data_IF_949448253703
#
_entry.id   IF_949448253703
#
_cell.length_a   1.000
_cell.length_b   1.000
_cell.length_c   1.000
_cell.angle_alpha   90.00
_cell.angle_beta   90.00
_cell.angle_gamma   90.00
#
_symmetry.space_group_name_H-M   'P 1'
#
loop_
_entity.id
_entity.type
_entity.pdbx_description
1 polymer ?
#
# COMPACT_ATOMS: atom_id res chain seq x y z
N UNK A 1 -16.14 0.47 -29.42
CA UNK A 1 -16.15 -0.16 -27.54
C UNK A 1 -14.95 -1.82 -27.83
N UNK A 2 -14.35 -1.82 -27.74
CA UNK A 2 -13.43 -2.88 -27.66
C UNK A 2 -14.06 -4.06 -26.23
N UNK A 3 -14.26 -5.49 -26.36
CA UNK A 3 -14.51 -6.08 -25.92
C UNK A 3 -13.25 -6.82 -25.03
N UNK A 4 -12.29 -6.22 -25.45
CA UNK A 4 -11.01 -6.58 -25.38
C UNK A 4 -10.54 -6.18 -23.95
N UNK A 5 -10.95 -5.58 -22.98
CA UNK A 5 -10.28 -5.08 -21.78
C UNK A 5 -10.84 -5.64 -20.53
N UNK A 6 -10.20 -6.73 -20.37
CA UNK A 6 -10.47 -7.30 -19.22
C UNK A 6 -10.48 -6.83 -17.97
N UNK A 7 -11.29 -7.20 -16.75
CA UNK A 7 -11.46 -6.54 -15.43
C UNK A 7 -10.17 -6.66 -14.83
N UNK A 8 -8.96 -7.54 -14.92
CA UNK A 8 -7.57 -7.59 -14.66
C UNK A 8 -7.03 -6.30 -14.92
N UNK A 9 -7.02 -5.85 -16.86
CA UNK A 9 -6.45 -5.03 -16.93
C UNK A 9 -6.86 -3.80 -16.88
N UNK A 10 -8.19 -3.45 -16.42
CA UNK A 10 -8.89 -2.66 -15.80
C UNK A 10 -8.53 -2.16 -14.57
N UNK A 11 -8.34 -3.36 -13.73
CA UNK A 11 -7.96 -2.65 -12.68
C UNK A 11 -6.36 -2.38 -11.93
N UNK A 12 -5.76 -3.39 -13.53
CA UNK A 12 -4.01 -2.82 -12.86
C UNK A 12 -4.07 -1.75 -13.69
N UNK A 13 -4.89 -0.97 -14.66
CA UNK A 13 -4.42 0.61 -15.04
C UNK A 13 -4.91 1.21 -14.33
N UNK A 14 -5.89 1.41 -13.44
CA UNK A 14 -7.11 2.19 -12.40
C UNK A 14 -5.71 2.03 -11.55
N UNK A 15 -5.36 0.92 -10.78
CA UNK A 15 -4.18 1.36 -9.38
C UNK A 15 -2.95 1.65 -10.09
N UNK A 16 -2.36 1.53 -11.36
CA UNK A 16 -1.19 2.43 -11.84
C UNK A 16 -1.16 4.12 -12.31
N UNK A 17 -2.58 4.61 -12.57
CA UNK A 17 -2.86 5.92 -12.78
C UNK A 17 -3.31 6.46 -10.63
N UNK A 18 -3.80 5.75 -9.95
CA UNK A 18 -4.01 6.01 -8.31
C UNK A 18 -2.24 6.15 -8.02
N UNK A 19 -1.31 5.04 -8.02
CA UNK A 19 0.20 5.24 -7.86
C UNK A 19 0.46 6.40 -8.34
N UNK A 20 0.66 6.41 -9.77
CA UNK A 20 0.88 7.61 -10.26
C UNK A 20 1.23 9.14 -9.42
N UNK A 21 -0.33 8.94 -9.56
CA UNK A 21 -1.07 10.90 -8.99
C UNK A 21 -0.79 10.67 -7.17
N UNK A 22 -0.71 9.49 -6.87
CA UNK A 22 -0.40 10.07 -5.48
C UNK A 22 1.36 10.20 -5.28
N UNK A 23 2.06 9.61 -6.11
CA UNK A 23 3.68 9.60 -6.04
C UNK A 23 3.94 10.66 -6.47
N UNK A 24 3.39 11.53 -7.29
CA UNK A 24 3.56 12.64 -7.92
C UNK A 24 3.13 13.76 -7.18
N UNK A 25 1.96 13.69 -6.13
CA UNK A 25 2.29 14.66 -4.69
C UNK A 25 3.25 14.75 -3.76
N UNK A 26 3.52 13.19 -3.88
CA UNK A 26 3.99 12.85 -2.54
C UNK A 26 5.47 12.96 -2.69
N UNK A 27 6.02 13.28 -3.95
CA UNK A 27 7.39 13.59 -4.49
C UNK A 27 7.76 14.98 -4.23
N UNK A 28 6.53 15.78 -4.48
CA UNK A 28 6.74 17.25 -4.27
C UNK A 28 6.74 17.95 -2.89
N UNK A 29 5.80 17.07 -1.99
CA UNK A 29 5.18 17.65 -0.52
C UNK A 29 6.47 16.86 0.24
N UNK A 30 6.98 15.60 0.13
CA UNK A 30 7.44 14.66 1.09
C UNK A 30 8.91 14.39 0.77
N UNK A 31 9.24 13.79 0.05
CA UNK A 31 10.61 12.79 -0.45
C UNK A 31 10.76 12.58 -2.02
N UNK A 32 10.93 13.21 -2.54
CA UNK A 32 11.52 13.03 -4.08
C UNK A 32 12.27 11.44 -4.48
N UNK A 33 12.88 11.08 -3.32
CA UNK A 33 13.51 9.56 -3.18
C UNK A 33 12.93 8.46 -3.09
N UNK A 34 11.41 8.67 -2.54
CA UNK A 34 10.33 8.01 -2.32
C UNK A 34 9.96 7.16 -3.87
N UNK A 35 9.92 6.01 -4.20
CA UNK A 35 8.93 5.38 -5.42
C UNK A 35 7.77 4.67 -4.89
N UNK A 36 7.02 4.58 -5.48
CA UNK A 36 6.00 4.07 -5.53
C UNK A 36 5.99 2.38 -4.71
N UNK A 37 6.84 2.00 -4.67
CA UNK A 37 7.25 0.23 -4.16
C UNK A 37 7.56 0.90 -2.44
N UNK A 38 8.09 1.94 -2.28
CA UNK A 38 8.17 2.26 -1.12
C UNK A 38 6.83 2.40 -0.15
N UNK A 39 6.01 2.99 -0.87
CA UNK A 39 4.33 2.92 -0.78
C UNK A 39 3.85 2.13 -0.30
N UNK A 40 4.10 0.96 -0.78
CA UNK A 40 3.75 -0.49 -0.86
C UNK A 40 4.01 -1.20 0.64
N UNK A 41 5.18 -0.68 0.87
CA UNK A 41 5.83 -1.02 2.56
C UNK A 41 4.46 -0.52 3.39
N UNK A 42 4.65 0.59 3.16
CA UNK A 42 3.86 1.82 4.02
C UNK A 42 2.15 0.83 4.29
N UNK A 43 1.72 0.47 2.73
CA UNK A 43 0.22 -0.03 3.07
C UNK A 43 0.04 -1.06 4.00
N UNK A 44 0.87 -2.15 3.42
CA UNK A 44 0.93 -3.50 4.65
C UNK A 44 1.63 -3.35 5.88
N UNK A 45 2.27 -2.38 6.41
CA UNK A 45 3.37 -2.32 7.42
C UNK A 45 2.12 -2.34 8.81
N UNK A 46 1.46 -3.39 9.56
CA UNK A 46 0.63 -3.05 10.46
C UNK A 46 0.95 -2.01 11.65
N UNK A 47 0.08 -1.30 12.77
CA UNK A 47 0.05 -0.50 13.41
C UNK A 47 1.67 -1.02 14.74
N UNK A 48 1.17 -1.73 15.08
CA UNK A 48 1.76 -2.86 15.99
C UNK A 48 3.25 -3.50 15.50
N UNK A 49 3.53 -3.64 14.25
CA UNK A 49 4.87 -3.40 13.73
C UNK A 49 4.59 -5.24 12.74
N UNK A 50 5.59 -5.38 11.82
CA UNK A 50 5.22 -6.19 10.67
C UNK A 50 7.02 -7.08 10.10
N UNK A 51 6.80 -8.54 10.46
CA UNK A 51 8.49 -9.03 9.97
C UNK A 51 8.32 -8.67 8.37
N UNK A 52 9.73 -8.33 8.18
CA UNK A 52 9.89 -8.72 6.29
C UNK A 52 8.96 -9.58 5.86
N UNK A 53 9.54 -11.47 5.99
CA UNK A 53 8.24 -12.25 5.25
C UNK A 53 6.98 -11.98 5.32
N UNK A 54 5.72 -11.21 6.42
CA UNK A 54 5.01 -10.99 6.09
C UNK A 54 4.78 -10.12 5.24
N UNK A 55 5.46 -8.41 5.45
CA UNK A 55 5.28 -7.79 4.11
C UNK A 55 5.35 -8.20 3.19
N UNK A 56 6.53 -8.82 2.79
CA UNK A 56 6.73 -10.12 1.20
C UNK A 56 5.52 -10.42 1.12
N UNK A 57 5.35 -11.29 1.22
CA UNK A 57 3.70 -12.06 1.09
C UNK A 57 2.81 -11.40 1.11
N UNK A 58 2.57 -9.98 1.90
CA UNK A 58 1.21 -9.35 1.76
C UNK A 58 1.79 -8.44 0.40
N UNK A 59 2.64 -7.89 0.00
CA UNK A 59 3.16 -7.08 -1.49
C UNK A 59 3.74 -8.04 -2.46
N UNK A 60 3.64 -9.39 -2.35
CA UNK A 60 3.70 -10.60 -3.56
C UNK A 60 5.01 -10.23 -4.05
N UNK A 61 6.60 -9.95 -3.24
CA UNK A 61 7.57 -9.70 -3.50
C UNK A 61 8.03 -10.71 -2.88
N UNK A 62 9.86 -10.84 -3.25
CA UNK A 62 10.58 -11.66 -2.39
C UNK A 62 11.31 -11.07 -1.36
N UNK A 63 11.42 -11.44 -0.67
CA UNK A 63 12.31 -11.13 1.15
C UNK A 63 13.36 -10.54 1.06
N UNK A 64 14.23 -10.67 0.01
CA UNK A 64 14.97 -9.73 -0.47
C UNK A 64 14.92 -8.52 -0.79
N UNK A 65 14.19 -8.29 -1.85
CA UNK A 65 13.37 -6.93 -2.51
C UNK A 65 12.70 -5.97 -1.33
N UNK A 66 11.56 -6.90 -0.43
CA UNK A 66 10.99 -5.98 0.58
C UNK A 66 12.15 -5.93 1.72
N UNK A 67 13.38 -6.58 1.92
CA UNK A 67 14.57 -5.83 2.80
C UNK A 67 15.23 -4.76 2.40
N UNK A 68 15.60 -4.49 1.30
CA UNK A 68 16.04 -3.29 0.17
C UNK A 68 14.67 -2.78 0.51
N UNK A 69 13.84 -2.45 0.26
CA UNK A 69 12.97 -1.33 0.49
C UNK A 69 12.88 -1.18 1.84
N UNK A 70 12.66 -2.02 2.53
CA UNK A 70 12.50 -1.17 4.07
C UNK A 70 13.89 -0.95 4.99
N UNK A 71 15.29 -1.01 4.49
CA UNK A 71 16.34 -1.06 4.33
C UNK A 71 16.34 0.40 3.52
N UNK A 72 16.11 1.20 2.80
CA UNK A 72 16.20 2.45 2.29
C UNK A 72 15.25 3.42 3.11
N UNK A 73 14.32 3.04 3.44
CA UNK A 73 12.71 3.76 4.66
C UNK A 73 13.69 3.91 5.54
N UNK A 74 14.26 2.85 6.27
CA UNK A 74 15.30 3.26 7.45
C UNK A 74 16.27 3.76 7.54
N UNK A 75 17.17 3.72 6.18
CA UNK A 75 17.87 5.42 6.14
C UNK A 75 17.66 6.50 6.18
N UNK A 76 16.21 6.49 5.88
CA UNK A 76 15.42 7.70 5.75
C UNK A 76 14.81 8.15 6.86
N UNK A 77 14.52 7.50 7.68
CA UNK A 77 14.07 7.75 8.94
C UNK A 77 12.67 7.31 8.98
N UNK A 78 11.63 6.82 8.01
CA UNK A 78 10.31 6.73 8.26
C UNK A 78 10.17 4.89 8.84
N UNK A 79 10.68 4.47 9.29
CA UNK A 79 10.67 2.66 9.75
C UNK A 79 12.15 2.89 10.83
N UNK A 80 11.85 1.89 11.38
CA UNK A 80 13.14 1.36 12.53
C UNK A 80 12.66 -0.74 12.48
N UNK A 81 13.90 -1.09 12.60
CA UNK A 81 14.03 -2.34 12.65
C UNK A 81 13.84 -2.79 14.18
N UNK A 82 12.99 -3.16 14.89
CA UNK A 82 12.88 -3.32 16.31
C UNK A 82 13.04 -4.76 16.60
N UNK A 83 13.35 -5.39 17.78
CA UNK A 83 13.39 -6.89 18.31
C UNK A 83 11.90 -7.44 18.45
N UNK A 84 11.41 -8.07 17.96
CA UNK A 84 9.93 -8.59 18.27
C UNK A 84 9.72 -8.95 19.59
N UNK A 85 8.89 -8.62 20.51
CA UNK A 85 8.34 -8.86 21.90
C UNK A 85 8.17 -10.26 21.91
N UNK A 86 7.37 -10.84 21.59
CA UNK A 86 7.44 -12.33 21.38
C UNK A 86 8.28 -13.14 20.79
N UNK A 87 9.69 -12.86 19.99
CA UNK A 87 10.77 -13.43 19.72
C UNK A 87 12.00 -13.10 19.27
N UNK A 88 12.59 -13.02 20.47
CA UNK A 88 13.94 -12.23 20.22
C UNK A 88 15.16 -12.48 19.41
N UNK A 89 14.37 -13.72 18.35
CA UNK A 89 15.70 -13.77 17.48
C UNK A 89 15.32 -13.38 15.79
N UNK A 90 13.92 -12.99 16.35
CA UNK A 90 13.10 -12.11 14.70
C UNK A 90 13.07 -10.37 15.43
N UNK A 91 13.40 -9.65 14.12
CA UNK A 91 13.19 -8.51 14.49
C UNK A 91 11.56 -8.16 13.18
N UNK A 92 11.12 -7.03 14.07
CA UNK A 92 10.27 -6.25 13.39
C UNK A 92 10.22 -5.18 12.83
N UNK A 93 9.97 -4.57 11.43
CA UNK A 93 9.56 -3.03 11.14
C UNK A 93 8.60 -2.48 11.55
N UNK A 94 8.90 -1.33 12.29
CA UNK A 94 8.27 -0.21 12.65
C UNK A 94 8.22 1.06 12.39
N UNK A 95 6.62 1.94 12.72
CA UNK A 95 6.57 3.21 11.59
C UNK A 95 7.18 4.09 12.69
N UNK A 96 8.27 5.22 12.38
CA UNK A 96 8.80 6.34 12.97
C UNK A 96 7.84 7.14 13.09
N UNK A 97 7.80 8.39 14.03
CA UNK A 97 7.02 9.52 14.10
C UNK A 97 7.30 10.54 12.41
N UNK A 98 8.42 10.38 11.61
CA UNK A 98 8.82 10.89 10.51
C UNK A 98 7.64 9.65 9.22
N UNK A 99 7.37 8.34 9.78
CA UNK A 99 6.55 7.06 8.74
C UNK A 99 5.36 7.95 9.05
N UNK A 100 4.94 8.11 10.40
CA UNK A 100 3.85 8.25 10.26
C UNK A 100 3.10 9.50 10.13
N UNK A 101 3.61 10.61 9.99
CA UNK A 101 3.81 11.85 9.17
C UNK A 101 3.62 11.35 7.51
N UNK A 102 4.31 10.39 7.75
CA UNK A 102 4.48 10.41 5.87
C UNK A 102 3.06 9.97 5.54
N UNK A 103 2.70 8.99 6.05
CA UNK A 103 1.17 8.30 6.03
C UNK A 103 0.02 9.14 6.10
N UNK A 104 0.04 9.82 6.92
CA UNK A 104 -0.50 10.59 7.32
C UNK A 104 -0.89 12.34 5.90
N UNK A 105 -0.09 11.84 5.40
CA UNK A 105 -0.13 12.82 4.32
C UNK A 105 -0.61 12.10 3.18
N UNK A 106 -0.28 10.95 2.57
CA UNK A 106 -1.01 9.82 2.15
C UNK A 106 -2.13 9.45 1.95
N UNK A 107 -2.52 9.26 3.16
CA UNK A 107 -4.00 9.35 3.10
C UNK A 107 -4.83 10.12 2.93
N UNK A 108 -4.31 11.54 3.25
CA UNK A 108 -4.97 13.12 2.49
C UNK A 108 -4.86 12.84 1.41
N UNK A 109 -3.46 12.70 0.54
CA UNK A 109 -3.60 12.70 -0.67
C UNK A 109 -4.47 11.74 -1.56
N UNK A 110 -4.23 10.63 -0.55
CA UNK A 110 -4.95 9.76 -1.51
C UNK A 110 -7.16 10.06 -1.06
N UNK A 111 -7.32 10.84 0.06
CA UNK A 111 -8.54 11.27 -0.40
C UNK A 111 -8.90 12.26 -1.40
N UNK A 112 -7.73 13.28 -1.21
CA UNK A 112 -8.55 14.26 -2.55
C UNK A 112 -8.22 13.68 -3.90
N UNK A 113 -7.71 12.17 -4.04
CA UNK A 113 -7.80 11.25 -5.63
C UNK A 113 -8.83 11.01 -5.56
N UNK A 114 -9.64 10.50 -4.49
CA UNK A 114 -11.21 10.06 -4.30
C UNK A 114 -11.92 10.90 -4.71
N UNK A 115 -11.81 12.19 -4.19
CA UNK A 115 -12.66 13.31 -4.27
C UNK A 115 -12.92 13.32 -6.10
N UNK A 116 -11.35 13.92 -6.60
CA UNK A 116 -11.91 14.14 -8.16
C UNK A 116 -12.84 12.30 -8.66
N UNK A 117 -12.56 11.12 -8.31
CA UNK A 117 -13.60 10.00 -9.05
C UNK A 117 -14.89 10.41 -8.56
N UNK A 118 -15.48 10.87 -7.16
CA UNK A 118 -16.76 11.12 -6.48
C UNK A 118 -17.18 12.54 -7.57
N UNK A 119 -16.06 13.44 -8.35
CA UNK A 119 -17.23 14.31 -8.90
C UNK A 119 -17.04 14.08 -10.50
N UNK A 120 -16.46 12.72 -10.81
CA UNK A 120 -16.68 12.10 -11.84
C UNK A 120 -17.73 11.39 -12.51
N UNK A 121 -17.57 10.50 -11.51
CA UNK A 121 -18.65 9.15 -11.26
C UNK A 121 -19.69 9.40 -10.73
N UNK A 122 -19.66 9.77 -9.16
CA UNK A 122 -20.85 10.59 -8.07
C UNK A 122 -20.38 9.42 -7.09
N UNK A 123 -21.09 9.64 -6.03
CA UNK A 123 -20.40 9.07 -4.65
C UNK A 123 -21.48 7.61 -4.96
N UNK A 124 -22.35 7.54 -5.05
CA UNK A 124 -22.90 5.61 -5.25
C UNK A 124 -22.37 4.97 -6.26
N UNK A 125 -21.73 5.16 -6.96
CA UNK A 125 -20.40 4.10 -7.91
C UNK A 125 -18.99 4.37 -7.14
N UNK A 126 -19.10 4.62 -6.54
CA UNK A 126 -17.48 4.99 -5.47
C UNK A 126 -17.75 4.24 -4.81
N UNK A 127 -19.05 3.92 -4.08
CA UNK A 127 -19.49 3.73 -3.08
C UNK A 127 -19.41 2.04 -3.32
N UNK A 128 -20.33 1.47 -4.41
CA UNK A 128 -20.34 0.37 -4.93
C UNK A 128 -18.56 0.08 -5.12
N UNK A 129 -17.96 0.81 -6.03
CA UNK A 129 -16.73 -0.14 -6.61
C UNK A 129 -15.87 -0.26 -5.11
N UNK A 130 -15.64 0.33 -4.32
CA UNK A 130 -15.23 0.38 -2.90
C UNK A 130 -15.43 -1.30 -2.21
N UNK A 131 -16.94 -1.05 -2.20
CA UNK A 131 -17.21 -2.75 -1.73
C UNK A 131 -17.32 -4.15 -2.67
N UNK A 132 -17.23 -3.57 -3.89
CA UNK A 132 -17.00 -4.70 -4.61
C UNK A 132 -15.21 -5.29 -4.68
N UNK A 133 -14.95 -3.98 -4.43
CA UNK A 133 -13.32 -4.21 -4.75
C UNK A 133 -12.67 -4.94 -3.51
N UNK A 134 -13.48 -4.46 -2.00
CA UNK A 134 -13.13 -5.36 -1.04
C UNK A 134 -13.53 -6.42 -0.83
N UNK A 135 -14.44 -7.22 -2.08
CA UNK A 135 -14.54 -8.64 -1.44
C UNK A 135 -13.81 -8.77 -2.82
N UNK A 136 -13.24 -8.71 -3.58
CA UNK A 136 -12.75 -9.28 -4.99
C UNK A 136 -11.20 -10.43 -4.31
N UNK A 137 -10.90 -10.31 -3.23
CA UNK A 137 -9.56 -11.54 -2.69
C UNK A 137 -10.21 -12.69 -2.16
N UNK A 138 -11.37 -12.13 -1.38
CA UNK A 138 -12.19 -13.46 -0.23
C UNK A 138 -12.77 -14.10 -1.46
N UNK A 139 -13.48 -13.53 -2.50
CA UNK A 139 -13.78 -14.39 -3.88
C UNK A 139 -13.18 -15.29 -4.36
N UNK A 140 -11.80 -14.76 -5.21
CA UNK A 140 -10.96 -15.53 -6.06
C UNK A 140 -9.98 -16.57 -4.93
N UNK A 141 -9.70 -15.62 -4.39
CA UNK A 141 -8.61 -16.01 -3.23
C UNK A 141 -8.91 -17.54 -2.71
N UNK A 142 -9.99 -17.79 -3.06
CA UNK A 142 -10.39 -18.87 -2.28
C UNK A 142 -10.13 -18.95 -0.73
N UNK A 143 -11.26 -18.68 0.21
CA UNK A 143 -10.99 -18.62 1.53
C UNK A 143 -10.20 -19.58 2.11
N UNK A 144 -9.50 -19.46 2.64
CA UNK A 144 -8.54 -20.79 3.73
C UNK A 144 -8.59 -20.31 4.70
N UNK A 145 -10.22 -20.58 4.84
CA UNK A 145 -10.69 -20.44 6.28
C UNK A 145 -10.07 -21.99 6.26
N UNK A 146 -9.40 -22.07 7.11
CA UNK A 146 -8.50 -23.09 7.81
C UNK A 146 -9.20 -22.79 9.32
N UNK A 147 -10.19 -23.01 9.69
CA UNK A 147 -10.65 -22.97 11.27
C UNK A 147 -9.43 -23.60 11.75
#
# INVERSE_FOLDING_TARGET
MSTTDTLLKLLVQAAGAFEKALNRELRTELDPELRPAHYAVFRHLDPEGSRITELAEAAGITQQSMGELVTHLERRGYVERKVDPFDRRARVVVTTAAGRRALALAADRIADIERILVADLGEDAVRTLRASLARVPKVIGGDSEKT
#
